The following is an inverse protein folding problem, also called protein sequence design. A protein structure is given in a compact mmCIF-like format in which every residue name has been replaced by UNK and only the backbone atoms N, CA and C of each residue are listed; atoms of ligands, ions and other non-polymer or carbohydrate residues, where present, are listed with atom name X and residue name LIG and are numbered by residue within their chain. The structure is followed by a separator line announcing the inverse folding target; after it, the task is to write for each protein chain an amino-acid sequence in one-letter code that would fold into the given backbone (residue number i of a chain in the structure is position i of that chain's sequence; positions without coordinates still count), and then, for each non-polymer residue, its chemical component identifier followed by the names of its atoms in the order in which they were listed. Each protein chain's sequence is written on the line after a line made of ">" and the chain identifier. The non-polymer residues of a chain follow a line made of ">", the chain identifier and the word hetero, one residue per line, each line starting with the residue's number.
data_IF_719754857536
#
_entry.id   IF_719754857536
#
_cell.length_a   1.000
_cell.length_b   1.000
_cell.length_c   1.000
_cell.angle_alpha   90.00
_cell.angle_beta   90.00
_cell.angle_gamma   90.00
#
_symmetry.space_group_name_H-M   'P 1'
#
loop_
_entity.id
_entity.type
_entity.pdbx_description
1 polymer ?
#
# COMPACT_ATOMS: atom_id res chain seq x y z
N UNK A 1 -7.60 -11.17 18.61
CA UNK A 1 -7.37 -9.81 17.92
C UNK A 1 -8.83 -9.02 18.04
N UNK A 2 -8.86 -7.84 18.60
CA UNK A 2 -9.90 -7.15 18.59
C UNK A 2 -9.69 -5.63 18.30
N UNK A 3 -10.53 -5.24 17.23
CA UNK A 3 -10.36 -3.93 17.13
C UNK A 3 -11.14 -2.67 17.69
N UNK A 4 -10.90 -1.41 18.20
CA UNK A 4 -11.64 -0.74 18.61
C UNK A 4 -11.60 0.99 17.52
N UNK A 5 -12.52 1.27 17.35
CA UNK A 5 -12.69 2.47 16.35
C UNK A 5 -12.15 3.50 17.41
N UNK A 6 -11.54 4.19 17.35
CA UNK A 6 -10.88 5.83 17.63
C UNK A 6 -11.43 6.99 16.50
N UNK A 7 -11.27 8.35 17.57
CA UNK A 7 -11.77 9.10 16.75
C UNK A 7 -10.79 9.53 15.43
N UNK A 8 -11.73 10.19 14.54
CA UNK A 8 -11.05 10.59 13.00
C UNK A 8 -9.32 11.23 13.34
N UNK A 9 -8.70 10.93 12.72
CA UNK A 9 -7.17 11.40 12.77
C UNK A 9 -7.20 12.43 12.14
N UNK A 10 -8.02 13.21 11.06
CA UNK A 10 -7.32 13.98 10.18
C UNK A 10 -8.96 14.39 9.45
N UNK A 11 -9.40 15.39 10.01
CA UNK A 11 -10.55 16.22 8.96
C UNK A 11 -9.79 17.22 7.96
N UNK A 12 -10.89 18.08 6.60
CA UNK A 12 -10.47 18.70 5.89
C UNK A 12 -10.71 19.60 6.67
N UNK A 13 -9.67 20.71 6.37
CA UNK A 13 -9.94 22.11 6.67
C UNK A 13 -9.88 23.13 5.70
N UNK A 14 -10.99 24.29 5.91
CA UNK A 14 -10.61 25.24 4.64
C UNK A 14 -9.17 25.77 4.40
N UNK A 15 -9.52 25.61 2.75
CA UNK A 15 -7.64 25.76 2.19
C UNK A 15 -7.19 25.10 1.51
N UNK A 16 -5.88 24.82 1.51
CA UNK A 16 -5.62 23.94 -0.11
C UNK A 16 -5.77 22.48 0.46
N UNK A 17 -6.28 21.75 1.68
CA UNK A 17 -7.05 20.69 1.52
C UNK A 17 -8.66 20.39 1.96
N UNK A 18 -9.01 21.55 1.34
CA UNK A 18 -10.47 21.52 1.83
C UNK A 18 -11.67 20.47 1.22
N UNK A 19 -11.28 20.06 0.55
CA UNK A 19 -12.01 18.92 -0.37
C UNK A 19 -11.91 17.21 0.62
N UNK A 20 -10.68 17.41 0.90
CA UNK A 20 -10.32 15.97 1.35
C UNK A 20 -8.85 15.88 1.81
N UNK A 21 -9.01 14.93 2.62
CA UNK A 21 -7.28 14.00 3.46
C UNK A 21 -7.41 13.15 2.90
N UNK A 22 -6.92 13.14 1.54
CA UNK A 22 -5.95 11.86 0.94
C UNK A 22 -5.43 10.97 1.82
N UNK A 23 -4.52 9.47 1.15
CA UNK A 23 -3.71 8.77 1.54
C UNK A 23 -2.51 9.24 1.96
N UNK A 24 -1.64 8.64 2.57
CA UNK A 24 -0.55 8.83 3.13
C UNK A 24 0.40 7.97 3.91
N UNK A 25 1.09 8.39 4.64
CA UNK A 25 2.24 7.78 4.95
C UNK A 25 2.74 7.94 6.80
N UNK A 26 2.72 6.94 7.59
CA UNK A 26 3.39 7.38 9.32
C UNK A 26 4.48 6.87 9.41
N UNK A 27 4.96 8.18 9.78
CA UNK A 27 6.75 7.63 10.22
C UNK A 27 6.97 7.97 11.55
N UNK A 28 7.98 7.76 12.27
CA UNK A 28 9.04 8.27 12.96
C UNK A 28 9.88 9.35 13.20
N UNK A 29 9.13 10.48 13.20
CA UNK A 29 10.45 11.83 12.91
C UNK A 29 11.99 11.43 13.70
N UNK A 30 13.07 12.31 13.48
CA UNK A 30 13.88 12.28 14.12
C UNK A 30 14.11 12.18 15.64
N UNK A 31 13.00 12.95 16.34
CA UNK A 31 12.81 12.97 17.48
C UNK A 31 11.97 11.68 18.07
N UNK A 32 11.50 10.86 17.19
CA UNK A 32 11.15 10.07 17.68
C UNK A 32 9.23 10.29 17.75
N UNK A 33 8.54 11.39 17.08
CA UNK A 33 7.57 11.56 17.39
C UNK A 33 6.96 11.16 16.14
N UNK A 34 5.76 10.76 16.23
CA UNK A 34 4.87 10.38 15.34
C UNK A 34 4.57 11.42 13.85
N UNK A 35 4.92 10.94 13.31
CA UNK A 35 4.27 12.29 12.46
C UNK A 35 3.68 11.38 10.54
N UNK A 36 2.72 12.19 10.45
CA UNK A 36 1.58 11.88 9.05
C UNK A 36 2.35 12.93 7.89
N UNK A 37 2.58 12.24 6.88
CA UNK A 37 2.86 12.67 5.52
C UNK A 37 1.77 12.63 4.44
N UNK A 38 0.27 13.14 4.28
CA UNK A 38 -0.65 13.10 4.04
C UNK A 38 -1.32 14.07 2.32
N UNK A 39 -1.89 13.64 1.67
CA UNK A 39 -2.30 14.19 0.20
C UNK A 39 -3.38 15.07 0.58
N UNK A 40 -3.28 16.43 0.67
CA UNK A 40 -4.45 17.38 0.95
C UNK A 40 -5.17 17.90 -0.10
N UNK A 41 -6.48 18.23 -0.78
CA UNK A 41 -7.21 18.49 -1.86
C UNK A 41 -7.48 19.84 -1.71
N UNK A 42 -7.95 20.46 -2.78
CA UNK A 42 -8.63 22.01 -2.69
C UNK A 42 -9.51 21.62 -3.77
N UNK A 43 -9.30 20.77 -4.97
CA UNK A 43 -10.47 20.58 -5.67
C UNK A 43 -9.52 21.21 -7.09
N UNK A 44 -8.66 21.62 -6.81
CA UNK A 44 -7.48 22.31 -8.20
C UNK A 44 -6.49 21.45 -8.29
N UNK A 45 -6.20 21.13 -7.19
CA UNK A 45 -4.59 20.63 -6.56
C UNK A 45 -4.75 19.68 -5.75
N UNK A 46 -3.79 18.76 -6.06
CA UNK A 46 -3.07 18.32 -4.67
C UNK A 46 -1.67 19.06 -4.13
N UNK A 47 -1.64 18.79 -2.97
CA UNK A 47 -0.19 19.29 -2.25
C UNK A 47 -0.01 17.83 -0.63
N UNK A 48 1.50 18.05 -0.17
CA UNK A 48 1.56 17.64 0.48
C UNK A 48 1.69 18.35 1.77
N UNK A 49 0.80 17.59 2.91
CA UNK A 49 1.36 18.09 4.21
C UNK A 49 1.41 17.04 4.95
N UNK A 50 1.37 17.67 6.82
CA UNK A 50 2.24 16.55 7.63
C UNK A 50 1.48 17.88 9.13
N UNK A 51 1.28 15.90 9.48
CA UNK A 51 0.91 16.50 10.97
C UNK A 51 1.60 15.44 11.90
N UNK A 52 1.74 15.82 13.41
CA UNK A 52 2.68 15.39 14.67
C UNK A 52 1.33 14.61 15.31
N UNK A 53 1.54 13.44 16.01
CA UNK A 53 0.86 13.31 17.48
C UNK A 53 1.85 13.08 18.40
N UNK A 54 1.39 13.82 19.87
CA UNK A 54 2.15 13.85 20.97
C UNK A 54 2.27 12.52 21.78
N UNK A 55 2.10 11.73 21.01
CA UNK A 55 2.55 10.56 21.97
C UNK A 55 1.55 9.22 21.67
N UNK A 56 -0.11 9.85 21.93
CA UNK A 56 -1.09 8.79 22.14
C UNK A 56 -1.55 8.52 20.44
N UNK A 57 -0.98 8.94 19.31
CA UNK A 57 -1.78 8.68 17.94
C UNK A 57 -3.53 8.96 17.78
N UNK A 58 -3.64 9.44 18.81
CA UNK A 58 -5.50 10.11 19.19
C UNK A 58 -5.60 11.48 18.51
N UNK A 59 -4.38 12.59 18.88
CA UNK A 59 -4.26 14.13 18.50
C UNK A 59 -3.29 14.29 17.76
N UNK A 60 -3.80 15.22 16.40
CA UNK A 60 -2.70 15.32 15.66
C UNK A 60 -2.54 16.70 15.39
N UNK A 61 -1.43 17.65 15.56
CA UNK A 61 -1.26 18.44 15.02
C UNK A 61 -0.52 19.09 13.78
N UNK A 62 -1.44 19.90 12.86
CA UNK A 62 -0.78 20.13 11.80
C UNK A 62 0.54 20.90 11.82
N UNK A 63 1.22 20.91 10.86
CA UNK A 63 2.12 21.94 10.87
C UNK A 63 1.80 23.01 10.21
N UNK A 64 2.81 24.20 10.88
CA UNK A 64 2.13 25.55 10.65
C UNK A 64 2.90 25.72 9.36
N UNK A 65 3.42 25.26 8.69
CA UNK A 65 4.50 25.73 7.18
C UNK A 65 3.09 24.89 6.38
N UNK A 66 2.27 24.00 6.27
CA UNK A 66 1.50 23.05 5.48
C UNK A 66 0.92 24.42 4.21
N UNK A 67 1.00 23.65 3.09
CA UNK A 67 1.84 22.44 2.40
C UNK A 67 3.50 22.62 2.31
N UNK A 68 3.46 21.36 3.00
CA UNK A 68 5.42 21.23 2.63
C UNK A 68 5.50 21.26 1.41
N UNK A 69 4.85 20.62 0.41
CA UNK A 69 4.94 20.74 -0.56
C UNK A 69 3.53 20.87 -1.66
N UNK A 70 3.55 22.46 -1.54
CA UNK A 70 1.85 23.11 -2.46
C UNK A 70 1.66 22.23 -3.75
N UNK A 71 2.38 21.49 -4.58
CA UNK A 71 1.49 21.15 -6.14
C UNK A 71 3.16 19.86 -6.53
N UNK A 72 2.94 19.45 -7.15
CA UNK A 72 3.26 18.43 -8.69
C UNK A 72 4.47 19.81 -8.92
N UNK A 73 5.58 19.06 -9.83
CA UNK A 73 6.53 20.32 -9.96
C UNK A 73 5.81 20.08 -11.64
N UNK A 74 5.99 21.72 -12.08
CA UNK A 74 5.70 21.96 -13.77
C UNK A 74 6.69 21.28 -14.51
N UNK A 75 7.77 20.45 -14.19
CA UNK A 75 8.90 19.93 -15.48
C UNK A 75 9.19 18.48 -14.57
N UNK A 76 9.23 17.53 -14.57
CA UNK A 76 8.19 17.11 -16.15
C UNK A 76 7.40 16.92 -15.70
N UNK A 77 6.36 17.54 -17.41
CA UNK A 77 4.37 17.61 -17.33
C UNK A 77 4.33 16.72 -16.94
N UNK A 78 3.43 16.58 -16.18
CA UNK A 78 2.99 15.16 -15.03
C UNK A 78 1.11 14.92 -14.76
N UNK A 79 0.96 13.99 -14.58
CA UNK A 79 -0.81 13.74 -14.42
C UNK A 79 -0.96 13.45 -12.71
N UNK A 80 -1.67 13.72 -12.01
CA UNK A 80 -1.87 13.57 -10.51
C UNK A 80 -0.55 14.02 -9.76
N UNK A 81 -0.42 13.83 -8.62
CA UNK A 81 0.16 13.79 -7.18
C UNK A 81 -0.41 13.63 -6.27
N UNK A 82 0.24 12.16 -5.56
CA UNK A 82 -0.74 11.79 -4.51
C UNK A 82 0.04 10.52 -3.72
N UNK A 83 -0.44 10.47 -2.62
CA UNK A 83 -0.08 9.46 -1.91
C UNK A 83 1.60 9.44 -1.39
N UNK A 84 1.90 9.95 -0.60
CA UNK A 84 3.43 10.07 -0.28
C UNK A 84 4.00 9.04 0.69
N UNK A 85 4.64 8.05 0.44
CA UNK A 85 5.55 7.00 0.88
C UNK A 85 6.90 8.03 1.80
N UNK A 86 6.89 7.43 2.58
CA UNK A 86 8.33 7.89 3.24
C UNK A 86 9.47 6.82 3.82
N UNK A 87 10.61 7.42 3.88
CA UNK A 87 11.55 6.05 4.23
C UNK A 87 12.51 7.13 4.79
N UNK A 88 14.31 6.22 4.90
CA UNK A 88 15.22 6.80 5.70
C UNK A 88 16.72 6.03 5.02
N UNK A 89 17.10 6.72 4.23
CA UNK A 89 18.74 5.57 4.18
C UNK A 89 19.36 6.99 3.48
N UNK A 90 20.95 6.09 4.47
CA UNK A 90 22.06 7.10 4.76
C UNK A 90 21.77 8.28 5.55
N UNK A 91 20.71 8.02 6.30
CA UNK A 91 20.42 9.14 7.42
C UNK A 91 19.76 10.43 6.28
N UNK A 92 19.44 10.27 5.16
CA UNK A 92 18.32 11.29 4.66
C UNK A 92 17.07 10.89 4.52
N UNK A 93 16.25 11.53 4.72
CA UNK A 93 14.95 11.84 4.57
C UNK A 93 14.42 11.51 3.32
N UNK A 94 13.51 10.53 2.39
CA UNK A 94 13.36 10.61 1.69
C UNK A 94 11.67 10.57 0.95
N UNK A 95 10.99 10.79 0.16
CA UNK A 95 9.74 10.94 0.06
C UNK A 95 9.48 10.76 -1.80
N UNK A 96 8.94 9.54 -1.66
CA UNK A 96 8.37 8.97 -3.07
C UNK A 96 6.75 9.40 -3.19
N UNK A 97 5.90 9.99 -4.33
CA UNK A 97 4.87 10.39 -4.41
C UNK A 97 4.26 9.77 -6.23
N UNK A 98 3.11 8.96 -5.66
CA UNK A 98 2.85 8.97 -7.04
C UNK A 98 2.48 9.89 -7.57
N UNK A 99 2.37 9.42 -9.38
CA UNK A 99 2.01 10.28 -10.27
C UNK A 99 2.11 9.34 -11.96
N UNK A 100 1.83 10.28 -13.17
CA UNK A 100 2.44 10.28 -14.20
C UNK A 100 3.11 10.72 -15.15
N UNK A 101 4.13 10.65 -15.92
CA UNK A 101 4.65 11.87 -16.71
C UNK A 101 3.45 11.61 -17.54
N UNK A 102 3.54 13.05 -18.57
CA UNK A 102 2.44 12.85 -19.96
C UNK A 102 3.21 12.58 -21.27
N UNK A 103 4.64 12.36 -21.31
CA UNK A 103 5.38 12.51 -22.46
C UNK A 103 6.85 11.74 -22.01
N UNK A 104 6.62 10.80 -21.87
CA UNK A 104 5.88 9.69 -22.57
C UNK A 104 4.77 9.00 -21.40
N UNK A 105 3.90 9.01 -21.89
CA UNK A 105 2.28 8.87 -21.55
C UNK A 105 2.78 7.36 -20.68
N UNK A 106 3.27 7.49 -19.10
CA UNK A 106 3.60 6.38 -18.50
C UNK A 106 3.58 6.74 -16.55
N UNK A 107 3.13 5.81 -15.82
CA UNK A 107 3.11 6.12 -14.44
C UNK A 107 4.34 5.97 -13.83
N UNK A 108 4.52 6.81 -12.74
CA UNK A 108 5.82 6.93 -12.35
C UNK A 108 5.34 7.31 -10.49
N UNK A 109 6.76 7.28 -9.90
CA UNK A 109 6.71 8.21 -8.46
C UNK A 109 7.64 9.46 -8.50
N UNK A 110 7.53 10.67 -7.90
CA UNK A 110 8.68 11.53 -7.64
C UNK A 110 9.14 11.27 -6.90
N UNK A 111 10.59 11.16 -7.14
CA UNK A 111 11.53 11.37 -5.83
C UNK A 111 11.73 13.17 -4.60
N UNK A 112 11.51 12.86 -3.78
CA UNK A 112 12.14 14.02 -3.31
C UNK A 112 12.77 13.45 -1.88
N UNK A 113 13.76 14.52 -1.50
CA UNK A 113 14.83 14.19 -0.30
C UNK A 113 14.61 15.76 0.88
N UNK A 114 14.79 15.57 1.74
CA UNK A 114 14.96 15.99 3.27
C UNK A 114 15.97 16.09 4.43
N UNK A 115 16.30 16.81 5.03
CA UNK A 115 17.43 16.19 6.10
C UNK A 115 16.02 16.57 7.53
N UNK A 116 15.24 16.81 7.37
CA UNK A 116 14.53 17.42 8.44
C UNK A 116 12.80 17.00 8.78
N UNK A 117 12.63 16.29 7.44
CA UNK A 117 10.96 15.76 6.96
C UNK A 117 9.81 17.31 6.99
N UNK A 118 10.53 17.97 6.88
CA UNK A 118 9.74 19.80 6.84
C UNK A 118 9.86 20.69 5.46
N UNK A 119 11.43 20.97 5.01
CA UNK A 119 11.74 21.11 3.28
C UNK A 119 12.14 19.96 2.82
N UNK A 120 11.64 20.16 1.73
CA UNK A 120 11.55 18.61 0.66
C UNK A 120 11.99 19.20 -0.82
N UNK A 121 13.68 18.66 -1.02
CA UNK A 121 13.81 19.05 -2.45
C UNK A 121 13.34 17.94 -3.28
N UNK A 122 12.66 18.30 -4.47
CA UNK A 122 12.72 18.26 -5.42
C UNK A 122 14.03 16.69 -6.39
N UNK A 123 13.50 15.79 -6.92
CA UNK A 123 14.99 15.14 -7.61
C UNK A 123 14.89 14.79 -8.68
N UNK A 124 13.71 13.72 -9.02
CA UNK A 124 13.20 13.75 -10.39
C UNK A 124 12.30 12.75 -9.83
N UNK A 125 12.22 11.70 -11.45
CA UNK A 125 11.09 10.83 -11.77
C UNK A 125 12.25 9.46 -10.45
N UNK A 126 11.89 8.98 -9.89
CA UNK A 126 12.20 7.54 -8.76
C UNK A 126 12.76 6.45 -10.24
N UNK A 127 11.79 6.14 -11.07
CA UNK A 127 11.89 4.78 -11.97
C UNK A 127 10.61 5.47 -12.95
N UNK A 128 11.27 4.92 -14.16
CA UNK A 128 10.30 5.44 -15.11
C UNK A 128 10.49 3.80 -15.91
N UNK A 129 9.71 2.93 -16.27
CA UNK A 129 8.85 1.36 -16.45
C UNK A 129 9.24 1.87 -18.04
N UNK A 130 10.50 2.03 -18.78
CA UNK A 130 10.67 1.98 -19.99
C UNK A 130 10.48 0.09 -20.74
N UNK A 131 10.67 -0.17 -20.17
CA UNK A 131 10.00 -1.55 -20.84
C UNK A 131 8.74 -1.77 -21.68
N UNK A 132 7.74 -1.13 -20.76
CA UNK A 132 6.13 -1.17 -20.99
C UNK A 132 6.06 -2.80 -21.06
N UNK A 133 6.85 -3.78 -20.34
CA UNK A 133 5.69 -4.91 -20.85
C UNK A 133 5.20 -5.59 -19.71
N UNK A 134 5.03 -4.39 -18.77
CA UNK A 134 4.10 -4.19 -17.61
C UNK A 134 2.51 -3.67 -17.82
N UNK A 135 2.31 -3.42 -19.37
CA UNK A 135 1.59 -2.20 -19.46
C UNK A 135 1.24 -0.85 -18.29
N UNK A 136 2.25 0.08 -17.38
CA UNK A 136 2.95 0.90 -16.88
C UNK A 136 1.26 1.90 -16.51
N UNK A 137 0.53 2.02 -17.14
CA UNK A 137 -0.83 2.88 -17.03
C UNK A 137 -0.26 4.36 -17.40
N UNK A 138 -1.40 5.04 -16.89
CA UNK A 138 -1.04 6.83 -17.17
C UNK A 138 -0.78 7.43 -15.82
N UNK A 139 -1.18 6.56 -14.18
CA UNK A 139 -0.23 7.43 -13.58
C UNK A 139 -0.45 5.89 -12.16
N UNK A 140 0.34 6.12 -10.88
CA UNK A 140 0.72 5.17 -9.87
C UNK A 140 0.24 5.88 -8.58
N UNK A 141 -0.43 5.16 -7.92
CA UNK A 141 -1.02 5.38 -6.53
C UNK A 141 -0.63 4.97 -5.67
N UNK A 142 -0.73 5.05 -4.35
CA UNK A 142 -0.22 4.07 -2.91
C UNK A 142 1.16 3.45 -2.86
N UNK A 143 2.25 4.49 -3.90
CA UNK A 143 3.55 3.22 -3.79
C UNK A 143 3.90 2.88 -2.30
N UNK A 144 4.67 2.02 -2.42
CA UNK A 144 5.43 1.54 -1.06
C UNK A 144 7.06 0.94 -1.85
N UNK A 145 7.52 1.49 -0.82
CA UNK A 145 9.15 1.52 -0.87
C UNK A 145 9.72 0.26 0.31
N UNK A 146 10.07 -0.35 -0.10
CA UNK A 146 10.54 -1.37 1.27
C UNK A 146 12.18 -1.86 0.99
N UNK A 147 12.96 -1.80 1.61
CA UNK A 147 14.20 -2.52 1.99
C UNK A 147 14.11 -4.16 2.48
N UNK A 148 14.29 -5.02 1.63
CA UNK A 148 14.42 -6.49 2.10
C UNK A 148 15.67 -6.84 2.01
N UNK A 149 16.39 -7.14 3.17
CA UNK A 149 17.93 -7.41 3.25
C UNK A 149 18.53 -6.03 2.13
N UNK A 150 19.94 -6.45 1.24
CA UNK A 150 19.75 -5.50 0.28
C UNK A 150 19.48 -5.14 -0.81
N UNK A 151 18.14 -5.62 -1.51
CA UNK A 151 17.48 -5.08 -2.20
C UNK A 151 16.12 -4.61 -1.77
N UNK A 152 15.81 -3.99 -2.63
CA UNK A 152 14.31 -2.93 -2.55
C UNK A 152 13.15 -3.45 -3.23
N UNK A 153 12.05 -3.04 -2.58
CA UNK A 153 11.12 -3.09 -3.54
C UNK A 153 9.90 -1.96 -3.67
N UNK A 154 9.79 -1.56 -4.92
CA UNK A 154 9.06 -1.00 -5.19
C UNK A 154 7.61 -1.51 -5.92
N UNK A 155 6.59 -0.98 -4.68
CA UNK A 155 5.18 -1.62 -5.32
C UNK A 155 4.11 -0.34 -5.28
N UNK A 156 3.31 -0.70 -6.69
CA UNK A 156 2.08 0.88 -7.13
C UNK A 156 1.19 0.41 -7.58
N UNK A 157 0.26 0.98 -7.81
CA UNK A 157 -1.17 0.61 -8.08
C UNK A 157 -1.64 1.66 -8.92
N UNK A 158 -1.99 0.42 -10.50
CA UNK A 158 -1.89 1.11 -11.24
C UNK A 158 -3.57 1.49 -11.22
N UNK A 159 -3.88 2.69 -11.64
CA UNK A 159 -5.17 3.18 -11.43
C UNK A 159 -6.00 2.32 -12.87
N UNK A 160 -7.13 2.25 -12.01
CA UNK A 160 -8.32 0.93 -12.80
C UNK A 160 -8.46 2.22 -14.33
N UNK A 161 -8.64 1.83 -15.38
CA UNK A 161 -9.27 2.55 -16.86
C UNK A 161 -10.48 1.00 -17.14
N UNK A 162 -11.40 1.99 -18.27
CA UNK A 162 -13.00 0.77 -18.25
C UNK A 162 -12.38 -0.33 -18.68
N UNK A 163 -13.00 -1.62 -18.35
CA UNK A 163 -12.58 -2.82 -18.70
C UNK A 163 -11.01 -3.37 -17.79
N UNK A 164 -10.72 -2.62 -17.16
CA UNK A 164 -9.46 -3.03 -16.65
C UNK A 164 -9.20 -2.30 -15.00
N UNK A 165 -9.79 -3.64 -14.10
CA UNK A 165 -9.46 -3.07 -12.42
C UNK A 165 -8.39 -2.62 -11.78
N UNK A 166 -8.34 -1.89 -10.77
CA UNK A 166 -6.79 -1.62 -10.24
C UNK A 166 -5.89 -2.30 -9.86
N UNK A 167 -4.87 -2.47 -9.92
CA UNK A 167 -4.14 -3.79 -9.66
C UNK A 167 -2.75 -3.39 -9.28
N UNK A 168 -2.30 -4.45 -7.65
CA UNK A 168 -1.02 -3.89 -7.28
C UNK A 168 0.03 -4.69 -7.67
N UNK A 169 1.21 -4.27 -8.35
CA UNK A 169 2.51 -5.03 -8.81
C UNK A 169 3.83 -4.39 -8.06
N UNK A 170 4.56 -4.86 -8.21
CA UNK A 170 5.94 -4.62 -7.66
C UNK A 170 7.48 -4.86 -8.18
N UNK A 171 8.04 -4.35 -8.53
CA UNK A 171 9.83 -4.69 -8.72
C UNK A 171 10.31 -5.07 -7.91
N UNK A 172 11.23 -6.05 -7.71
CA UNK A 172 12.86 -6.14 -6.78
C UNK A 172 13.97 -5.20 -7.25
N UNK A 173 14.64 -4.68 -6.77
CA UNK A 173 15.32 -3.93 -7.35
C UNK A 173 16.99 -3.72 -6.23
N UNK A 174 17.72 -1.78 -6.76
CA UNK A 174 18.32 -1.56 -6.13
C UNK A 174 17.98 0.01 -6.07
N UNK A 175 18.45 0.52 -5.21
CA UNK A 175 18.46 2.22 -4.83
C UNK A 175 19.49 2.19 -4.82
N UNK A 176 20.34 3.48 -5.51
CA UNK A 176 21.90 3.87 -5.04
C UNK A 176 21.84 5.41 -6.26
N UNK A 177 22.14 6.07 -5.91
CA UNK A 177 22.78 7.82 -6.67
C UNK A 177 21.18 8.44 -6.49
N UNK A 178 20.11 7.81 -5.91
CA UNK A 178 18.59 8.80 -6.11
C UNK A 178 18.02 8.00 -7.06
N UNK A 179 18.62 6.90 -7.63
CA UNK A 179 17.57 5.79 -8.68
C UNK A 179 17.13 4.74 -8.11
N UNK A 180 16.13 4.35 -8.56
CA UNK A 180 16.22 2.75 -8.23
C UNK A 180 15.87 1.85 -10.03
N UNK A 181 16.49 1.41 -9.55
CA UNK A 181 17.08 0.25 -10.46
C UNK A 181 16.37 -1.33 -11.02
N UNK A 182 15.64 -1.94 -11.44
CA UNK A 182 14.82 -3.33 -11.41
C UNK A 182 15.54 -4.60 -11.59
N UNK A 183 15.63 -5.35 -11.10
CA UNK A 183 16.62 -6.79 -11.14
C UNK A 183 15.97 -7.28 -12.65
N UNK A 184 14.69 -7.17 -12.21
CA UNK A 184 14.03 -8.04 -13.64
C UNK A 184 13.11 -6.52 -14.31
N UNK A 185 12.98 -6.11 -15.04
CA UNK A 185 12.07 -5.06 -16.09
C UNK A 185 10.44 -5.65 -16.11
N UNK A 186 10.46 -6.73 -15.81
CA UNK A 186 8.75 -7.40 -15.64
C UNK A 186 8.89 -7.43 -14.15
N UNK A 187 7.62 -6.42 -13.91
CA UNK A 187 6.89 -6.34 -12.60
C UNK A 187 6.02 -7.96 -12.03
N UNK A 188 6.29 -7.94 -10.86
CA UNK A 188 5.03 -8.91 -10.74
C UNK A 188 3.49 -8.38 -9.92
N UNK A 189 2.72 -9.33 -9.79
CA UNK A 189 1.46 -9.17 -9.41
C UNK A 189 1.69 -9.33 -7.65
N UNK A 190 1.31 -8.21 -7.00
CA UNK A 190 1.31 -8.45 -5.77
C UNK A 190 0.27 -10.09 -4.81
N UNK A 191 -0.67 -10.07 -6.32
CA UNK A 191 -1.64 -10.73 -5.68
C UNK A 191 -1.87 -11.73 -6.89
N UNK A 192 -2.42 -13.19 -6.70
CA UNK A 192 -3.00 -13.72 -7.80
C UNK A 192 -4.15 -13.59 -8.00
N UNK A 193 -5.23 -13.22 -7.12
CA UNK A 193 -6.66 -13.02 -7.20
C UNK A 193 -6.64 -11.37 -6.75
N UNK A 194 -6.64 -10.40 -7.76
CA UNK A 194 -6.79 -9.24 -8.02
C UNK A 194 -7.57 -8.17 -6.65
N UNK A 195 -7.79 -8.76 -5.53
CA UNK A 195 -8.33 -8.19 -4.41
C UNK A 195 -7.48 -7.72 -3.68
N UNK A 196 -6.24 -7.17 -3.32
CA UNK A 196 -5.67 -6.74 -2.46
C UNK A 196 -4.75 -5.57 -3.04
N UNK A 197 -5.78 -4.16 -2.70
CA UNK A 197 -5.28 -2.65 -2.98
C UNK A 197 -4.63 -1.89 -1.58
N UNK A 198 -3.43 -1.20 -2.52
CA UNK A 198 -3.05 -0.23 -1.51
C UNK A 198 -2.72 -0.48 -0.31
N UNK A 199 -2.08 -1.15 0.16
CA UNK A 199 -1.29 -1.94 1.51
C UNK A 199 -0.48 -1.35 2.34
N UNK A 200 -1.09 -0.70 3.48
CA UNK A 200 0.03 -0.43 4.21
C UNK A 200 0.77 -1.09 4.87
N UNK A 201 2.19 -1.07 4.97
CA UNK A 201 3.43 -1.83 5.30
C UNK A 201 4.44 -1.37 6.46
N UNK A 202 4.35 -2.35 7.44
CA UNK A 202 4.76 -1.69 8.19
C UNK A 202 6.02 -2.94 9.62
N UNK A 203 6.93 -2.80 10.07
CA UNK A 203 6.99 -4.40 10.85
C UNK A 203 6.43 -4.12 12.45
N UNK A 204 6.09 -5.42 12.68
CA UNK A 204 5.61 -5.80 14.25
C UNK A 204 6.91 -5.58 15.02
N UNK A 205 6.58 -6.22 16.65
CA UNK A 205 7.86 -5.93 17.33
C UNK A 205 8.42 -7.53 17.24
N UNK A 206 8.45 -8.11 16.33
CA UNK A 206 9.36 -9.03 15.81
C UNK A 206 10.08 -8.76 14.38
N UNK A 207 10.02 -7.85 14.46
CA UNK A 207 10.62 -7.50 12.93
C UNK A 207 10.22 -8.25 11.77
N UNK A 208 8.91 -8.90 11.60
CA UNK A 208 8.73 -8.84 10.41
C UNK A 208 7.91 -8.18 9.96
N UNK A 209 7.68 -7.81 8.63
CA UNK A 209 7.49 -7.54 7.67
C UNK A 209 5.83 -7.33 7.25
N UNK A 210 5.12 -6.71 8.63
CA UNK A 210 3.46 -7.00 7.57
C UNK A 210 3.26 -5.65 7.04
N UNK A 211 1.68 -6.31 6.11
CA UNK A 211 0.92 -5.55 5.77
C UNK A 211 -0.60 -5.59 5.73
N UNK A 212 -1.21 -4.76 5.49
CA UNK A 212 -2.82 -4.97 5.43
C UNK A 212 -3.49 -3.75 4.10
N UNK A 213 -4.41 -4.24 2.95
CA UNK A 213 -4.83 -2.94 2.35
C UNK A 213 -6.36 -3.28 2.68
N UNK A 214 -6.95 -2.76 1.56
CA UNK A 214 -7.98 -2.95 1.16
C UNK A 214 -8.56 -3.62 0.39
N UNK A 215 -9.34 -4.16 0.55
CA UNK A 215 -10.22 -5.31 -0.27
C UNK A 215 -11.41 -5.09 -0.81
N UNK A 216 -11.64 -4.73 -2.28
CA UNK A 216 -13.08 -3.60 -2.54
C UNK A 216 -14.18 -4.99 -2.47
N UNK A 217 -15.57 -4.57 -2.15
CA UNK A 217 -16.33 -5.61 -1.91
C UNK A 217 -16.89 -5.48 -3.51
N UNK A 218 -17.12 -4.85 -4.82
CA UNK A 218 -17.02 -4.61 -6.02
C UNK A 218 -18.65 -4.27 -6.09
N UNK A 219 -19.39 -3.71 -4.98
CA UNK A 219 -20.59 -3.28 -5.09
C UNK A 219 -20.71 -2.14 -5.95
N UNK A 220 -22.03 -1.80 -6.82
CA UNK A 220 -22.40 -0.42 -7.39
C UNK A 220 -22.14 0.22 -5.84
N UNK A 221 -21.98 1.89 -5.61
CA UNK A 221 -22.06 2.99 -4.58
C UNK A 221 -23.27 3.25 -4.45
N UNK A 222 -24.60 2.92 -5.19
CA UNK A 222 -26.08 3.14 -4.14
C UNK A 222 -26.04 2.06 -3.32
N UNK A 223 -26.03 0.36 -3.27
CA UNK A 223 -25.62 -0.71 -3.02
C UNK A 223 -25.24 -0.23 -1.79
N UNK A 224 -23.37 0.33 -1.67
CA UNK A 224 -22.82 0.73 -0.51
C UNK A 224 -23.45 1.64 0.59
N UNK A 225 -24.22 2.89 -0.80
CA UNK A 225 -25.06 3.81 0.28
C UNK A 225 -25.98 2.63 1.38
N UNK A 226 -27.18 2.22 1.06
CA UNK A 226 -27.93 1.37 1.24
C UNK A 226 -27.39 0.40 2.72
N UNK A 227 -26.15 -0.21 2.51
CA UNK A 227 -25.56 -0.91 3.57
C UNK A 227 -24.91 0.08 4.30
N UNK A 228 -24.58 1.12 4.24
CA UNK A 228 -23.86 2.23 5.45
C UNK A 228 -22.29 1.79 5.12
N UNK A 229 -21.97 1.01 4.31
CA UNK A 229 -20.50 0.95 4.84
C UNK A 229 -19.81 0.36 2.86
N UNK A 230 -18.70 0.20 3.15
CA UNK A 230 -18.16 -0.38 1.72
C UNK A 230 -16.88 -1.13 2.12
N UNK A 231 -15.99 -2.06 1.37
CA UNK A 231 -15.16 -2.66 1.14
C UNK A 231 -14.74 -2.80 3.13
N UNK A 232 -13.40 -4.05 2.44
CA UNK A 232 -13.30 -4.21 4.12
C UNK A 232 -11.62 -3.89 3.96
N UNK A 233 -10.51 -4.01 5.36
CA UNK A 233 -9.94 -4.85 5.25
C UNK A 233 -9.42 -5.97 5.23
N UNK A 234 -8.28 -6.29 4.61
CA UNK A 234 -7.68 -7.65 4.09
C UNK A 234 -7.14 -8.06 6.00
N UNK A 235 -6.98 -9.30 5.93
CA UNK A 235 -5.86 -10.18 7.01
C UNK A 235 -5.00 -9.62 6.93
N UNK A 236 -4.59 -9.42 8.20
CA UNK A 236 -3.08 -8.66 8.41
C UNK A 236 -2.21 -9.92 7.76
N UNK A 237 -0.92 -9.67 7.24
CA UNK A 237 0.26 -10.74 6.33
C UNK A 237 0.92 -10.53 6.75
N UNK A 238 2.08 -11.48 6.92
CA UNK A 238 3.38 -10.91 6.92
C UNK A 238 4.24 -11.34 5.52
N UNK A 239 4.94 -10.43 5.19
CA UNK A 239 5.87 -10.78 4.08
C UNK A 239 7.45 -11.15 4.08
N UNK A 240 7.38 -12.05 3.04
CA UNK A 240 8.80 -12.45 3.33
C UNK A 240 9.43 -12.84 1.67
N UNK A 241 10.43 -12.01 1.63
CA UNK A 241 11.32 -12.07 -0.10
C UNK A 241 11.65 -13.51 0.15
N UNK A 242 11.57 -13.69 -0.78
CA UNK A 242 12.37 -15.41 -1.19
C UNK A 242 13.15 -15.05 -2.87
N UNK A 243 14.34 -14.88 -3.11
CA UNK A 243 14.16 -15.16 -4.54
C UNK A 243 13.75 -14.16 -5.32
N UNK A 244 13.89 -13.16 -5.11
CA UNK A 244 13.39 -11.70 -5.92
C UNK A 244 11.45 -12.10 -5.82
N UNK A 245 10.81 -13.08 -5.17
CA UNK A 245 9.76 -13.27 -5.04
C UNK A 245 9.07 -12.68 -3.60
N UNK A 246 7.85 -12.32 -3.55
CA UNK A 246 7.19 -12.04 -2.62
C UNK A 246 5.79 -12.82 -1.87
N UNK A 247 6.46 -13.68 -0.79
CA UNK A 247 5.40 -14.65 -0.19
C UNK A 247 5.03 -13.68 1.29
N UNK A 248 3.62 -14.12 1.01
CA UNK A 248 2.59 -13.56 1.87
C UNK A 248 1.97 -15.03 2.83
N UNK A 249 1.74 -14.40 4.24
CA UNK A 249 1.33 -15.57 4.85
C UNK A 249 0.12 -14.65 6.28
N UNK A 250 -0.48 -15.31 6.48
CA UNK A 250 -1.52 -14.47 7.55
C UNK A 250 -0.58 -14.43 8.90
N UNK A 251 -0.88 -13.69 9.10
CA UNK A 251 -0.11 -12.65 10.52
C UNK A 251 -0.53 -14.04 11.81
N UNK A 252 0.44 -14.27 11.93
CA UNK A 252 0.50 -15.11 12.95
C UNK A 252 -0.35 -14.92 14.72
N UNK A 253 -0.71 -13.88 14.64
CA UNK A 253 -1.67 -13.38 15.72
C UNK A 253 -3.20 -13.55 15.43
N UNK A 254 -3.47 -13.78 14.28
CA UNK A 254 -4.63 -14.39 13.85
C UNK A 254 -4.78 -16.01 14.71
N UNK A 255 -4.11 -16.57 14.91
CA UNK A 255 -4.11 -17.82 15.85
C UNK A 255 -4.82 -18.32 16.37
N UNK A 256 -4.64 -16.69 17.88
CA UNK A 256 -5.20 -16.48 18.69
C UNK A 256 -6.90 -16.37 18.36
N UNK A 257 -7.44 -15.78 17.58
CA UNK A 257 -8.86 -16.27 17.39
C UNK A 257 -9.71 -16.90 16.29
N UNK A 258 -8.67 -18.60 16.31
CA UNK A 258 -8.78 -19.61 16.09
C UNK A 258 -10.40 -20.05 17.30
N UNK A 259 -10.98 -20.82 16.44
CA UNK A 259 -12.19 -21.64 17.82
C UNK A 259 -11.95 -23.03 17.98
N UNK A 260 -12.80 -23.43 18.08
CA UNK A 260 -12.88 -25.24 18.02
C UNK A 260 -12.01 -25.11 16.92
N UNK A 261 -11.51 -26.22 17.09
CA UNK A 261 -10.37 -26.97 15.75
C UNK A 261 -10.74 -28.22 15.56
N UNK A 262 -11.20 -28.78 14.03
CA UNK A 262 -12.00 -30.12 14.05
C UNK A 262 -10.83 -30.30 12.88
N UNK A 263 -9.84 -31.52 13.38
CA UNK A 263 -9.83 -32.51 12.45
C UNK A 263 -10.57 -33.35 11.31
N UNK A 264 -10.38 -33.40 10.58
CA UNK A 264 -10.64 -34.18 9.03
C UNK A 264 -9.47 -34.92 8.63
N UNK A 265 -9.22 -36.36 8.74
CA UNK A 265 -8.28 -36.83 7.71
C UNK A 265 -8.65 -38.06 7.58
N UNK A 266 -7.83 -38.67 6.04
CA UNK A 266 -7.74 -39.77 4.82
C UNK A 266 -9.32 -39.60 4.37
N UNK A 267 -9.60 -38.42 3.94
CA UNK A 267 -10.89 -37.90 2.95
C UNK A 267 -9.99 -38.29 1.60
N UNK A 268 -10.68 -39.20 0.94
CA UNK A 268 -10.41 -39.93 -0.37
C UNK A 268 -11.59 -39.14 -1.35
N UNK A 269 -10.97 -38.42 -2.10
CA UNK A 269 -11.37 -37.12 -3.08
C UNK A 269 -11.63 -37.92 -4.40
N UNK A 270 -13.02 -37.93 -5.32
CA UNK A 270 -13.31 -38.31 -6.02
C UNK A 270 -13.61 -37.14 -7.42
N UNK A 271 -12.87 -37.68 -8.38
CA UNK A 271 -13.05 -36.53 -9.47
C UNK A 271 -14.38 -35.57 -9.54
N UNK A 272 -15.73 -36.41 -9.44
CA UNK A 272 -17.29 -35.63 -9.35
C UNK A 272 -17.57 -35.86 -7.73
N UNK A 273 -17.09 -35.87 -6.84
CA UNK A 273 -17.67 -36.10 -5.67
C UNK A 273 -17.83 -34.91 -5.35
N UNK A 274 -18.77 -34.35 -4.12
CA UNK A 274 -18.95 -33.30 -3.23
C UNK A 274 -19.58 -33.82 -2.09
N UNK A 275 -19.49 -32.42 -0.69
CA UNK A 275 -19.97 -32.79 0.41
C UNK A 275 -19.08 -33.46 1.13
N UNK A 276 -17.60 -33.50 0.93
CA UNK A 276 -16.76 -34.07 1.61
C UNK A 276 -16.59 -33.27 2.82
N UNK A 277 -16.87 -32.19 3.53
CA UNK A 277 -16.69 -31.49 4.52
C UNK A 277 -18.08 -30.83 4.95
N UNK A 278 -18.25 -32.02 5.80
CA UNK A 278 -19.80 -32.02 6.84
C UNK A 278 -19.27 -30.49 7.48
N UNK A 279 -18.96 -29.42 7.67
CA UNK A 279 -18.89 -28.30 8.36
C UNK A 279 -19.73 -27.44 7.72
N UNK A 280 -19.77 -26.42 8.69
CA UNK A 280 -20.98 -25.34 8.58
C UNK A 280 -20.38 -23.87 9.28
N UNK A 281 -20.52 -22.79 8.84
CA UNK A 281 -20.46 -21.68 9.14
C UNK A 281 -20.39 -20.64 8.71
N UNK A 282 -19.86 -19.10 8.93
CA UNK A 282 -19.78 -18.08 8.22
C UNK A 282 -18.50 -17.47 8.22
N UNK A 283 -17.75 -17.94 9.08
CA UNK A 283 -16.38 -17.61 9.83
C UNK A 283 -15.54 -18.95 9.63
N UNK A 284 -14.32 -19.35 9.03
CA UNK A 284 -13.91 -20.20 9.20
C UNK A 284 -12.53 -20.24 8.46
N UNK A 285 -11.57 -21.20 9.07
CA UNK A 285 -10.32 -21.00 8.38
C UNK A 285 -9.62 -22.46 8.23
N UNK A 286 -9.37 -22.92 6.65
CA UNK A 286 -9.43 -24.22 6.29
C UNK A 286 -8.17 -24.41 5.62
N UNK A 287 -7.16 -25.29 6.44
CA UNK A 287 -6.19 -25.69 6.35
C UNK A 287 -5.99 -27.22 6.06
N UNK A 288 -5.69 -27.24 4.11
CA UNK A 288 -5.87 -28.76 3.95
C UNK A 288 -4.41 -28.60 3.36
N UNK A 289 -3.69 -30.34 3.24
CA UNK A 289 -2.67 -30.98 2.95
C UNK A 289 -3.34 -31.94 2.03
N UNK A 290 -3.18 -31.71 0.35
CA UNK A 290 -2.95 -32.42 -0.35
C UNK A 290 -2.01 -33.42 -1.26
N UNK A 291 -2.86 -35.18 -0.87
CA UNK A 291 -1.77 -36.17 -1.75
C UNK A 291 -2.34 -36.06 -3.07
N UNK A 292 -1.42 -35.50 -4.58
CA UNK A 292 -2.31 -35.25 -5.71
C UNK A 292 -2.46 -37.22 -5.98
N UNK A 293 -3.19 -37.60 -6.32
CA UNK A 293 -2.89 -38.83 -7.55
C UNK A 293 -2.24 -38.93 -8.37
N UNK A 294 -1.97 -39.50 -8.53
CA UNK A 294 -0.93 -40.14 -9.79
C UNK A 294 -2.07 -40.39 -10.88
N UNK A 295 -2.08 -39.61 -12.03
CA UNK A 295 -2.77 -39.48 -13.23
C UNK A 295 -1.84 -40.34 -14.20
#
# INVERSE_FOLDING_TARGET
>A
MTWQDKQVALFPQPGWESVGNWSGHLVLDNNNIPTILYTGVDGVKAGIGSAQSAGNLLNWNRNAGNPLIPAAPLTPANRDFRDPYVFKEGGIWYMIIGTGLQMPQTGTVFLYKSSDLTTWQFIGPLFIDQSFLNDPGTFWEMPVFWKFGSKYMLLVNKVPVPGTPARAFYWTGNFANEAFTPANPRSQNLDIINSLLSPAVNTDDQNRVTAIGIIPDLLPGAEQYENGWANVFSLPRVWQMVNDTLYQSPHPNLEQTRGTLTTLSNISVQPTGSGYLNIRGFQMEIKSNHKPGNS
#
